data_IF_492421815388
#
_entry.id   IF_492421815388
#
_cell.length_a   1.000
_cell.length_b   1.000
_cell.length_c   1.000
_cell.angle_alpha   90.00
_cell.angle_beta   90.00
_cell.angle_gamma   90.00
#
_symmetry.space_group_name_H-M   'P 1'
#
loop_
_entity.id
_entity.type
_entity.pdbx_description
1 polymer ?
#
# COMPACT_ATOMS: atom_id res chain seq x y z
N UNK A 1 48.57 -28.42 -1.39
CA UNK A 1 49.11 -26.72 -1.16
C UNK A 1 47.83 -26.09 -1.40
N UNK A 2 47.19 -24.72 -1.06
CA UNK A 2 46.19 -24.25 -1.74
C UNK A 2 46.22 -23.06 -0.72
N UNK A 3 46.76 -22.36 -0.85
CA UNK A 3 47.06 -21.27 0.17
C UNK A 3 47.10 -19.95 -1.19
N UNK A 4 48.24 -19.57 -2.54
CA UNK A 4 48.46 -19.09 -2.80
C UNK A 4 47.47 -18.40 -3.95
N UNK A 5 45.98 -18.81 -4.65
CA UNK A 5 45.08 -18.31 -5.23
C UNK A 5 44.28 -17.11 -4.18
N UNK A 6 44.15 -17.20 -3.00
CA UNK A 6 43.71 -15.78 -2.27
C UNK A 6 43.99 -14.85 -2.09
N UNK A 7 45.05 -14.73 -2.06
CA UNK A 7 46.22 -13.07 -2.28
C UNK A 7 45.69 -12.66 -3.11
N UNK A 8 45.37 -13.39 -4.96
CA UNK A 8 45.76 -12.95 -6.12
C UNK A 8 44.65 -11.74 -6.43
N UNK A 9 43.21 -12.55 -5.64
CA UNK A 9 41.63 -11.60 -6.03
C UNK A 9 41.74 -10.92 -4.96
N UNK A 10 42.50 -10.42 -3.72
CA UNK A 10 42.64 -8.88 -2.77
C UNK A 10 43.77 -8.20 -3.52
N UNK A 11 44.85 -8.78 -4.17
CA UNK A 11 45.78 -7.58 -4.41
C UNK A 11 45.34 -6.87 -6.08
N UNK A 12 44.25 -7.02 -6.90
CA UNK A 12 43.40 -6.54 -7.58
C UNK A 12 42.81 -5.26 -8.00
N UNK A 13 42.36 -5.01 -6.15
CA UNK A 13 41.46 -3.36 -5.96
C UNK A 13 42.66 -2.42 -5.47
N UNK A 14 43.35 -2.33 -6.77
CA UNK A 14 43.80 -0.71 -6.63
C UNK A 14 42.47 0.37 -6.38
N UNK A 15 42.89 1.04 -5.34
CA UNK A 15 41.99 2.11 -4.41
C UNK A 15 42.66 3.27 -5.77
N UNK A 16 41.59 4.01 -5.89
CA UNK A 16 42.20 4.99 -7.32
C UNK A 16 43.13 5.86 -6.77
N UNK A 17 44.13 6.10 -7.30
CA UNK A 17 44.79 6.76 -6.86
C UNK A 17 45.26 8.51 -7.35
N UNK A 18 44.86 8.61 -8.48
CA UNK A 18 44.33 10.00 -9.01
C UNK A 18 42.82 10.76 -8.58
N UNK A 19 43.39 11.91 -9.01
CA UNK A 19 42.09 12.58 -8.67
C UNK A 19 40.71 12.53 -9.78
N UNK A 20 41.03 12.13 -11.05
CA UNK A 20 40.32 12.02 -11.92
C UNK A 20 39.26 10.75 -11.94
N UNK A 21 40.06 9.66 -11.79
CA UNK A 21 39.66 8.24 -10.74
C UNK A 21 38.59 8.46 -9.84
N UNK A 22 38.80 9.19 -9.02
CA UNK A 22 37.58 9.14 -7.50
C UNK A 22 37.07 10.09 -8.26
N UNK A 23 36.84 10.80 -9.15
CA UNK A 23 35.67 11.89 -9.94
C UNK A 23 34.79 10.74 -10.75
N UNK A 24 35.49 10.01 -11.42
CA UNK A 24 34.73 8.86 -12.04
C UNK A 24 33.80 8.36 -11.18
N UNK A 25 34.87 7.75 -10.72
CA UNK A 25 34.36 6.93 -9.16
C UNK A 25 32.99 7.03 -8.36
N UNK A 26 33.37 8.25 -7.98
CA UNK A 26 31.80 9.46 -7.61
C UNK A 26 31.00 9.48 -8.26
N UNK A 27 31.46 10.02 -9.52
CA UNK A 27 30.52 10.15 -10.62
C UNK A 27 29.32 8.42 -10.72
N UNK A 28 29.71 7.46 -10.93
CA UNK A 28 29.09 6.24 -10.89
C UNK A 28 28.23 6.11 -9.82
N UNK A 29 29.21 6.67 -8.53
CA UNK A 29 28.10 6.21 -7.51
C UNK A 29 26.85 7.14 -7.44
N UNK A 30 27.44 8.41 -7.67
CA UNK A 30 26.46 9.54 -7.68
C UNK A 30 24.79 8.80 -9.07
N UNK A 31 25.30 8.50 -9.80
CA UNK A 31 24.66 7.90 -10.83
C UNK A 31 23.75 6.36 -11.05
N UNK A 32 24.34 5.82 -9.77
CA UNK A 32 23.97 4.33 -9.37
C UNK A 32 22.92 4.99 -8.52
N UNK A 33 23.19 6.02 -7.53
CA UNK A 33 22.10 6.72 -6.36
C UNK A 33 21.22 7.27 -7.12
N UNK A 34 21.53 8.35 -7.95
CA UNK A 34 19.96 8.93 -8.95
C UNK A 34 18.63 7.65 -9.53
N UNK A 35 19.73 6.67 -9.71
CA UNK A 35 18.91 6.03 -10.75
C UNK A 35 18.00 5.05 -9.80
N UNK A 36 18.56 4.49 -8.60
CA UNK A 36 18.35 4.06 -7.47
C UNK A 36 16.61 4.81 -6.77
N UNK A 37 17.24 5.99 -6.70
CA UNK A 37 16.32 7.12 -6.09
C UNK A 37 14.87 7.30 -6.98
N UNK A 38 15.15 7.60 -8.39
CA UNK A 38 14.02 7.67 -9.05
C UNK A 38 13.65 6.50 -9.67
N UNK A 39 13.81 5.07 -9.66
CA UNK A 39 13.08 4.07 -9.11
C UNK A 39 12.45 3.80 -8.40
N UNK A 40 12.98 4.29 -7.28
CA UNK A 40 12.38 3.98 -5.69
C UNK A 40 10.78 5.04 -6.07
N UNK A 41 11.52 6.44 -6.34
CA UNK A 41 10.15 7.14 -6.31
C UNK A 41 9.34 7.22 -7.64
N UNK A 42 9.14 6.56 -8.49
CA UNK A 42 8.91 5.86 -9.92
C UNK A 42 7.71 4.52 -9.45
N UNK A 43 8.20 3.45 -8.35
CA UNK A 43 7.47 2.44 -8.05
C UNK A 43 6.26 2.88 -6.87
N UNK A 44 6.93 4.13 -6.23
CA UNK A 44 6.39 4.44 -4.81
C UNK A 44 5.16 5.37 -5.29
N UNK A 45 5.36 6.10 -6.30
CA UNK A 45 4.04 6.58 -7.33
C UNK A 45 3.58 5.91 -8.10
N UNK A 46 3.65 4.97 -8.63
CA UNK A 46 2.88 3.95 -9.32
C UNK A 46 1.73 3.23 -8.46
N UNK A 47 2.57 2.97 -7.24
CA UNK A 47 1.99 1.97 -6.14
C UNK A 47 0.65 2.69 -5.22
N UNK A 48 0.95 3.89 -5.32
CA UNK A 48 -0.09 5.19 -5.08
C UNK A 48 -1.28 5.39 -5.99
N UNK A 49 -0.79 5.98 -7.33
CA UNK A 49 -1.77 6.12 -8.49
C UNK A 49 -2.49 4.33 -8.32
N UNK A 50 -2.10 3.35 -8.31
CA UNK A 50 -2.51 2.16 -8.03
C UNK A 50 -3.71 2.01 -6.92
N UNK A 51 -3.43 2.50 -5.63
CA UNK A 51 -3.94 2.31 -4.35
C UNK A 51 -5.50 3.43 -4.72
N UNK A 52 -5.05 4.95 -4.81
CA UNK A 52 -5.93 6.02 -5.31
C UNK A 52 -6.94 5.16 -6.42
N UNK A 53 -7.13 4.52 -7.16
CA UNK A 53 -7.82 3.82 -8.31
C UNK A 53 -8.44 2.75 -7.69
N UNK A 54 -7.74 1.89 -6.88
CA UNK A 54 -8.79 0.97 -6.01
C UNK A 54 -9.88 1.53 -5.11
N UNK A 55 -9.10 2.40 -4.18
CA UNK A 55 -9.78 3.42 -2.98
C UNK A 55 -11.45 3.88 -3.79
N UNK A 56 -10.99 4.56 -5.19
CA UNK A 56 -12.19 5.02 -5.74
C UNK A 56 -13.19 4.09 -6.20
N UNK A 57 -12.69 3.14 -6.74
CA UNK A 57 -13.24 1.71 -7.12
C UNK A 57 -14.40 0.97 -5.96
N UNK A 58 -13.56 1.24 -4.88
CA UNK A 58 -14.20 0.37 -3.69
C UNK A 58 -15.44 1.05 -3.26
N UNK A 59 -14.63 2.25 -3.27
CA UNK A 59 -16.13 3.33 -2.66
C UNK A 59 -17.19 3.63 -3.35
N UNK A 60 -16.86 3.47 -4.56
CA UNK A 60 -18.23 3.37 -5.77
C UNK A 60 -18.72 2.27 -5.43
N UNK A 61 -18.37 1.03 -5.64
CA UNK A 61 -19.35 -0.09 -5.29
C UNK A 61 -19.62 -0.44 -3.95
N UNK A 62 -19.22 0.25 -2.95
CA UNK A 62 -20.14 0.20 -1.36
C UNK A 62 -20.87 1.63 -1.69
N UNK A 63 -20.78 2.54 -1.99
CA UNK A 63 -21.91 3.55 -2.53
C UNK A 63 -23.04 3.07 -3.61
N UNK A 64 -23.12 2.10 -4.19
CA UNK A 64 -24.19 1.62 -5.27
C UNK A 64 -24.36 0.25 -4.22
N UNK A 65 -24.15 -0.27 -3.28
CA UNK A 65 -24.51 -1.14 -2.26
C UNK A 65 -25.35 -1.02 -1.06
N UNK A 66 -25.30 0.77 -1.17
CA UNK A 66 -25.71 1.59 0.18
C UNK A 66 -26.85 1.91 -0.72
N UNK A 67 -26.93 2.05 -1.98
CA UNK A 67 -28.22 3.13 -3.43
C UNK A 67 -29.16 1.76 -3.10
N UNK A 68 -28.31 0.53 -3.66
CA UNK A 68 -29.04 -0.46 -3.80
C UNK A 68 -29.99 -1.02 -2.36
N UNK A 69 -29.35 -1.01 -1.39
CA UNK A 69 -29.70 -1.39 -0.30
C UNK A 69 -29.84 -0.23 0.82
N UNK A 70 -30.70 -0.01 1.32
CA UNK A 70 -30.70 1.28 2.56
C UNK A 70 -30.42 0.12 3.63
N UNK A 71 -29.49 0.98 4.91
CA UNK A 71 -29.64 0.60 6.26
C UNK A 71 -30.74 -0.77 6.85
N UNK A 72 -31.92 0.01 6.84
CA UNK A 72 -33.34 -0.36 6.98
C UNK A 72 -33.72 -1.92 6.15
N UNK A 73 -33.14 -2.44 4.85
CA UNK A 73 -33.48 -3.48 4.05
C UNK A 73 -32.42 -4.48 4.31
N UNK A 74 -30.43 -4.05 5.03
CA UNK A 74 -29.52 -5.10 4.93
C UNK A 74 -30.21 -6.27 5.99
N UNK A 75 -31.01 -6.18 6.63
CA UNK A 75 -31.80 -7.56 6.89
C UNK A 75 -32.10 -8.58 6.01
N UNK A 76 -32.95 -8.34 4.81
CA UNK A 76 -33.24 -8.64 3.77
C UNK A 76 -31.93 -8.95 2.72
N UNK A 77 -30.96 -8.93 2.98
CA UNK A 77 -29.73 -9.42 2.17
C UNK A 77 -29.10 -10.59 2.16
N UNK A 78 -28.71 -11.24 1.27
CA UNK A 78 -28.16 -12.42 1.95
C UNK A 78 -27.25 -12.40 2.52
N UNK A 79 -26.50 -13.60 3.41
CA UNK A 79 -25.06 -13.25 4.19
C UNK A 79 -24.14 -13.42 3.02
N UNK A 80 -24.10 -13.83 2.15
CA UNK A 80 -23.06 -13.48 1.08
C UNK A 80 -23.02 -11.98 0.54
N UNK A 81 -23.88 -11.51 0.05
CA UNK A 81 -24.12 -9.73 0.03
C UNK A 81 -23.29 -9.33 0.77
N UNK A 82 -23.83 -9.10 2.29
CA UNK A 82 -23.50 -9.15 3.64
C UNK A 82 -22.11 -8.90 3.66
N UNK A 83 -21.70 -10.41 3.53
CA UNK A 83 -19.88 -10.30 3.45
C UNK A 83 -19.02 -10.35 2.88
N UNK A 84 -19.37 -10.05 1.27
CA UNK A 84 -18.72 -9.33 0.14
C UNK A 84 -18.98 -7.98 0.87
N UNK A 85 -19.71 -7.02 1.27
CA UNK A 85 -19.80 -5.61 1.79
C UNK A 85 -19.46 -5.38 3.01
N UNK A 86 -18.75 -6.01 4.02
CA UNK A 86 -18.24 -6.17 5.18
C UNK A 86 -16.69 -6.49 4.72
N UNK A 87 -15.91 -7.26 3.66
CA UNK A 87 -14.85 -7.30 3.17
C UNK A 87 -14.52 -6.38 2.17
N UNK A 88 -15.22 -5.38 1.90
CA UNK A 88 -14.89 -4.36 0.95
C UNK A 88 -14.73 -3.09 1.83
N UNK A 89 -15.88 -3.18 3.07
CA UNK A 89 -15.70 -1.87 3.97
C UNK A 89 -13.88 -2.26 5.00
N UNK A 90 -13.73 -3.37 4.62
CA UNK A 90 -12.34 -3.87 5.43
C UNK A 90 -11.46 -3.01 4.59
N UNK A 91 -11.11 -3.75 3.44
CA UNK A 91 -10.10 -3.53 2.44
C UNK A 91 -10.09 -1.80 2.17
N UNK A 92 -10.92 -1.20 2.44
CA UNK A 92 -11.38 0.78 2.23
C UNK A 92 -10.50 0.74 3.89
N UNK A 93 -10.53 0.27 5.11
CA UNK A 93 -9.90 0.70 6.21
C UNK A 93 -8.83 0.07 5.69
N UNK A 94 -7.85 -0.74 5.10
CA UNK A 94 -6.96 -1.03 5.13
C UNK A 94 -6.17 -0.14 4.18
N UNK A 95 -6.80 -0.08 3.09
CA UNK A 95 -6.11 1.80 2.20
C UNK A 95 -6.03 2.54 2.75
N UNK A 96 -7.01 3.41 3.59
CA UNK A 96 -6.86 4.32 4.59
C UNK A 96 -5.93 4.20 5.80
N UNK A 97 -5.64 3.48 6.11
CA UNK A 97 -4.53 3.24 7.43
C UNK A 97 -2.93 3.31 6.50
N UNK A 98 -2.81 2.59 5.85
CA UNK A 98 -1.80 2.74 4.43
C UNK A 98 -1.44 4.19 4.48
N UNK A 99 -2.68 4.72 3.42
CA UNK A 99 -2.54 6.38 3.58
C UNK A 99 -2.12 7.08 4.45
N UNK A 100 -2.24 6.92 5.79
CA UNK A 100 -2.41 7.89 6.76
C UNK A 100 -0.91 7.82 7.71
N UNK A 101 -0.29 6.48 7.20
CA UNK A 101 1.37 5.90 7.51
C UNK A 101 2.13 6.66 6.10
N UNK A 102 1.54 6.76 4.70
CA UNK A 102 2.45 7.36 4.43
C UNK A 102 2.20 9.03 3.94
N UNK A 103 1.19 9.32 4.81
CA UNK A 103 1.15 10.78 4.08
C UNK A 103 1.75 11.80 6.28
N UNK A 104 2.77 12.50 5.97
CA UNK A 104 3.16 12.74 6.84
C UNK A 104 2.27 13.63 7.33
N UNK A 105 1.80 14.85 6.41
CA UNK A 105 1.12 16.16 6.69
C UNK A 105 -0.15 16.16 6.34
N UNK A 106 -1.05 15.41 5.36
CA UNK A 106 -2.81 15.53 5.69
C UNK A 106 -3.16 14.12 5.24
N UNK A 107 -3.43 13.17 5.94
CA UNK A 107 -3.80 11.73 6.08
C UNK A 107 -5.39 12.23 5.76
N UNK A 108 -6.01 11.03 5.07
CA UNK A 108 -7.48 10.91 5.33
C UNK A 108 -8.09 11.88 6.37
N UNK A 109 -9.42 12.04 6.02
CA UNK A 109 -9.89 12.81 7.09
C UNK A 109 -11.12 11.41 8.49
N UNK A 110 -10.38 12.43 9.82
CA UNK A 110 -10.48 10.45 10.65
C UNK A 110 -12.19 10.70 10.80
N UNK A 111 -12.67 11.59 10.14
CA UNK A 111 -14.38 10.81 9.97
C UNK A 111 -14.87 10.11 8.76
N UNK A 112 -13.59 10.00 8.24
CA UNK A 112 -13.88 8.58 6.98
C UNK A 112 -13.89 7.30 7.68
N UNK A 113 -12.59 7.10 8.04
CA UNK A 113 -12.22 5.71 9.08
C UNK A 113 -13.56 5.57 10.16
N UNK A 114 -14.01 6.40 11.04
CA UNK A 114 -14.85 6.71 11.85
C UNK A 114 -16.10 6.03 10.99
N UNK A 115 -16.43 6.47 9.90
CA UNK A 115 -17.79 6.37 9.33
C UNK A 115 -17.88 5.00 9.01
N UNK A 116 -16.66 4.17 8.15
CA UNK A 116 -16.29 2.86 7.86
C UNK A 116 -16.39 1.95 8.84
N UNK A 117 -15.70 2.26 9.78
CA UNK A 117 -15.99 1.21 11.08
C UNK A 117 -17.12 1.52 11.95
N UNK A 118 -17.81 2.61 11.84
CA UNK A 118 -19.47 2.44 12.30
C UNK A 118 -20.21 1.42 11.19
N UNK A 119 -19.96 1.56 9.87
CA UNK A 119 -20.85 0.84 9.26
C UNK A 119 -20.06 -1.22 9.33
N UNK A 120 -19.21 -1.09 9.42
CA UNK A 120 -18.77 -2.97 9.26
C UNK A 120 -19.45 -3.22 10.87
N UNK A 121 -19.34 -2.19 11.90
CA UNK A 121 -20.18 -2.14 13.05
C UNK A 121 -21.94 -3.04 12.86
N UNK A 122 -22.30 -2.32 11.65
CA UNK A 122 -24.21 -2.11 11.42
C UNK A 122 -23.77 -3.58 10.74
N UNK A 123 -22.95 -3.73 9.88
CA UNK A 123 -23.09 -5.04 9.31
C UNK A 123 -22.67 -5.95 9.59
N UNK A 124 -22.13 -6.23 10.69
CA UNK A 124 -21.40 -7.00 11.30
C UNK A 124 -23.06 -7.63 12.31
N UNK A 125 -23.18 -6.88 12.93
CA UNK A 125 -24.99 -6.57 14.15
C UNK A 125 -25.85 -7.41 13.36
N UNK A 126 -25.86 -7.06 11.47
CA UNK A 126 -26.98 -7.45 10.73
C UNK A 126 -26.80 -8.93 10.28
N UNK A 127 -25.28 -9.07 10.17
CA UNK A 127 -24.92 -10.33 9.82
C UNK A 127 -25.43 -11.71 10.77
N UNK A 128 -24.88 -11.47 12.06
CA UNK A 128 -25.37 -12.10 13.36
C UNK A 128 -26.83 -12.35 13.68
N UNK A 129 -27.46 -11.45 13.17
CA UNK A 129 -28.91 -11.30 13.36
C UNK A 129 -29.62 -12.65 12.15
N UNK A 130 -29.13 -12.45 10.79
CA UNK A 130 -29.03 -13.42 9.94
C UNK A 130 -29.11 -14.75 9.82
N UNK A 131 -28.00 -14.90 11.03
CA UNK A 131 -27.48 -15.97 11.10
C UNK A 131 -28.28 -17.20 12.13
N UNK A 132 -28.56 -16.43 12.65
CA UNK A 132 -29.33 -16.50 13.80
C UNK A 132 -30.93 -16.74 13.61
N UNK A 133 -31.72 -15.99 12.88
CA UNK A 133 -32.46 -16.62 11.88
C UNK A 133 -32.91 -17.87 11.68
#
# INVERSE_FOLDING_TARGET
MPAAVSYLVLAGRRLPETREEWLGTGAMFLMIGVAIGLSMAWAGWYARRGRDADYERLMAESAEFSRRRSNAQLRFASFAELAAELERCWHLVVLLDLSASSQRTAGPPPDQIAQIRHRISVLTSVMKSVQNA
#
